data_IF_007871410390
#
_entry.id   IF_007871410390
#
_cell.length_a   1.000
_cell.length_b   1.000
_cell.length_c   1.000
_cell.angle_alpha   90.00
_cell.angle_beta   90.00
_cell.angle_gamma   90.00
#
_symmetry.space_group_name_H-M   'P 1'
#
loop_
_entity.id
_entity.type
_entity.pdbx_description
1 polymer ?
#
# COMPACT_ATOMS: atom_id res chain seq x y z
N UNK A 1 0.00 7.26 -16.31
CA UNK A 1 0.42 6.03 -16.26
C UNK A 1 0.45 5.04 -15.18
N UNK A 2 0.24 3.93 -15.74
CA UNK A 2 0.37 2.97 -14.27
C UNK A 2 2.10 2.16 -14.41
N UNK A 3 2.28 1.75 -12.70
CA UNK A 3 2.71 1.19 -12.37
C UNK A 3 2.75 -0.08 -11.51
N UNK A 4 3.73 -1.08 -11.82
CA UNK A 4 3.55 -2.37 -10.74
C UNK A 4 4.45 -2.21 -9.58
N UNK A 5 4.48 -2.39 -8.48
CA UNK A 5 5.08 -2.11 -7.35
C UNK A 5 4.57 -3.84 -6.85
N UNK A 6 5.89 -4.23 -6.40
CA UNK A 6 6.30 -5.43 -5.86
C UNK A 6 6.52 -5.33 -4.03
N UNK A 7 5.57 -5.19 -3.45
CA UNK A 7 5.54 -4.71 -1.69
C UNK A 7 6.17 -6.03 -1.38
N UNK A 8 7.41 -5.84 -0.45
CA UNK A 8 7.67 -7.47 0.19
C UNK A 8 8.00 -7.16 1.66
N UNK A 9 7.15 -7.68 2.45
CA UNK A 9 7.34 -7.38 3.92
C UNK A 9 8.10 -8.32 4.43
N UNK A 10 9.63 -7.93 4.87
CA UNK A 10 11.10 -8.49 5.06
C UNK A 10 10.85 -7.84 6.77
N UNK A 11 9.66 -7.81 7.50
CA UNK A 11 9.50 -8.04 8.87
C UNK A 11 9.85 -9.21 10.20
N UNK A 12 10.56 -8.93 11.16
CA UNK A 12 10.54 -9.66 12.03
C UNK A 12 9.56 -10.11 13.12
N UNK A 13 9.29 -8.53 13.58
CA UNK A 13 8.50 -8.64 14.72
C UNK A 13 6.92 -8.37 14.71
N UNK A 14 6.38 -7.50 13.92
CA UNK A 14 5.21 -6.69 13.26
C UNK A 14 4.99 -6.89 12.09
N UNK A 15 3.53 -7.23 11.68
CA UNK A 15 2.76 -6.42 10.76
C UNK A 15 3.11 -5.06 10.01
N UNK A 16 2.74 -4.45 9.16
CA UNK A 16 2.17 -3.47 8.93
C UNK A 16 0.68 -3.16 7.82
N UNK A 17 0.34 -2.02 8.45
CA UNK A 17 -0.70 -1.59 7.54
C UNK A 17 0.12 -0.66 6.08
N UNK A 18 -0.31 -0.56 5.01
CA UNK A 18 0.18 0.01 3.82
C UNK A 18 -0.60 1.28 3.43
N UNK A 19 -0.22 2.45 3.10
CA UNK A 19 -1.58 3.27 2.16
C UNK A 19 -0.60 4.50 1.23
N UNK A 20 -0.64 4.26 0.22
CA UNK A 20 -0.29 5.57 -0.23
C UNK A 20 -1.53 6.91 -0.43
N UNK A 21 -1.34 8.32 -0.07
CA UNK A 21 -1.74 9.17 -0.17
C UNK A 21 -2.63 9.71 -1.37
N UNK A 22 -3.65 9.54 -1.59
CA UNK A 22 -4.66 9.76 -3.28
C UNK A 22 -4.57 8.90 -3.89
N UNK A 23 -3.63 7.96 -3.56
CA UNK A 23 -3.67 6.39 -4.29
C UNK A 23 -4.51 5.43 -3.89
N UNK A 24 -5.38 4.55 -4.80
CA UNK A 24 -5.95 3.21 -4.79
C UNK A 24 -4.71 1.82 -5.00
N UNK A 25 -4.52 1.16 -4.73
CA UNK A 25 -3.83 -0.13 -4.86
C UNK A 25 -5.20 -1.06 -5.08
N UNK A 26 -4.38 -1.74 -6.46
CA UNK A 26 -4.62 -3.01 -7.06
C UNK A 26 -4.02 -3.81 -7.01
N UNK A 27 -4.43 -5.19 -6.53
CA UNK A 27 -3.52 -5.67 -6.15
C UNK A 27 -3.69 -6.51 -7.26
N UNK A 28 -2.94 -7.57 -7.91
CA UNK A 28 -3.14 -8.67 -9.13
C UNK A 28 -2.22 -9.96 -8.68
N UNK A 29 -1.48 -9.73 -7.77
CA UNK A 29 -0.95 -10.93 -7.23
C UNK A 29 -0.58 -11.32 -5.80
N UNK A 30 -0.57 -12.10 -5.05
CA UNK A 30 0.14 -12.40 -3.93
C UNK A 30 0.94 -14.02 -3.62
N UNK A 31 1.98 -13.65 -2.77
CA UNK A 31 3.22 -14.64 -2.84
C UNK A 31 3.26 -15.50 -4.05
N UNK A 32 3.57 -14.47 -5.32
CA UNK A 32 3.85 -15.00 -6.78
C UNK A 32 2.56 -15.83 -7.63
N UNK A 33 2.17 -15.93 -6.82
CA UNK A 33 0.41 -16.36 -7.99
C UNK A 33 -0.37 -15.11 -7.84
N UNK A 34 -0.61 -15.12 -9.70
CA UNK A 34 -1.81 -14.23 -9.76
C UNK A 34 -3.87 -14.32 -9.31
N UNK A 35 -4.03 -13.29 -8.66
CA UNK A 35 -5.14 -12.91 -8.49
C UNK A 35 -6.43 -12.63 -8.75
N UNK A 36 -7.62 -12.72 -8.53
CA UNK A 36 -8.35 -11.59 -9.32
C UNK A 36 -8.01 -10.33 -9.15
N UNK A 37 -8.57 -9.30 -9.81
CA UNK A 37 -7.96 -8.19 -9.03
C UNK A 37 -8.95 -7.30 -8.15
N UNK A 38 -8.13 -6.76 -6.84
CA UNK A 38 -9.12 -6.73 -5.69
C UNK A 38 -8.15 -4.78 -5.25
N UNK A 39 -9.27 -3.65 -5.84
CA UNK A 39 -9.00 -2.59 -5.45
C UNK A 39 -8.79 -1.82 -3.95
N UNK A 40 -8.43 -1.21 -3.13
CA UNK A 40 -8.30 -1.26 -1.95
C UNK A 40 -7.60 0.49 -1.65
N UNK A 41 -7.49 0.82 -0.80
CA UNK A 41 -7.13 2.09 -0.15
C UNK A 41 -6.29 2.37 0.92
N UNK A 42 -5.60 0.65 1.78
CA UNK A 42 -4.90 0.33 2.64
C UNK A 42 -4.34 -1.41 2.54
N UNK A 43 -3.72 -1.64 2.87
CA UNK A 43 -3.19 -3.26 2.82
C UNK A 43 -2.89 -3.37 4.11
N UNK A 44 -2.84 -4.34 4.74
CA UNK A 44 -2.36 -5.07 5.55
C UNK A 44 -1.21 -5.77 4.75
N UNK A 45 -0.36 -6.05 5.47
CA UNK A 45 0.39 -7.12 5.26
C UNK A 45 1.16 -7.73 6.14
N UNK A 46 1.77 -9.26 6.26
CA UNK A 46 2.19 -9.66 7.29
C UNK A 46 3.71 -9.97 7.00
N UNK A 47 4.06 -10.56 8.21
CA UNK A 47 5.72 -10.71 8.01
C UNK A 47 6.04 -12.05 7.22
N UNK A 48 6.67 -11.99 5.96
CA UNK A 48 7.13 -12.54 4.58
C UNK A 48 5.84 -12.42 3.73
N UNK A 49 4.65 -12.13 3.50
CA UNK A 49 3.94 -11.94 2.76
C UNK A 49 5.08 -10.71 1.33
N UNK A 50 4.19 -11.14 0.59
CA UNK A 50 4.74 -10.22 -0.79
C UNK A 50 3.04 -9.94 -1.84
N UNK A 51 2.82 -9.05 -2.25
CA UNK A 51 1.65 -8.76 -3.19
C UNK A 51 2.43 -8.13 -4.26
N UNK A 52 2.20 -8.24 -5.69
CA UNK A 52 2.24 -7.33 -6.60
C UNK A 52 0.71 -6.27 -6.50
N UNK A 53 1.17 -4.84 -6.59
CA UNK A 53 -0.04 -3.97 -6.91
C UNK A 53 0.51 -3.01 -7.92
N UNK A 54 -1.25 -2.92 -8.55
CA UNK A 54 -0.67 -1.39 -9.72
C UNK A 54 -1.58 -0.19 -9.04
N UNK A 55 -0.82 0.56 -9.17
CA UNK A 55 -1.25 2.15 -8.59
C UNK A 55 -0.81 2.88 -10.13
N UNK A 56 -2.04 3.43 -9.91
CA UNK A 56 -2.06 4.45 -10.88
C UNK A 56 -1.58 6.12 -10.69
N UNK A 57 -0.94 6.37 -11.68
CA UNK A 57 -0.36 8.03 -11.32
C UNK A 57 -1.28 8.83 -11.62
N UNK A 58 -2.29 8.89 -11.22
CA UNK A 58 -3.63 10.14 -11.79
C UNK A 58 -3.82 11.16 -11.05
N UNK A 59 -2.97 11.37 -10.03
CA UNK A 59 -3.29 13.00 -9.21
C UNK A 59 -2.45 13.59 -10.07
N UNK A 60 -2.52 15.17 -9.32
CA UNK A 60 -2.04 16.24 -9.62
C UNK A 60 -0.04 16.09 -9.36
N UNK A 61 0.32 16.83 -10.10
CA UNK A 61 2.19 16.48 -9.72
C UNK A 61 2.37 17.19 -8.55
N UNK A 62 2.53 16.44 -7.80
CA UNK A 62 3.03 16.96 -6.10
C UNK A 62 3.78 15.44 -5.69
N UNK A 63 3.99 15.72 -4.41
CA UNK A 63 4.59 14.36 -3.56
C UNK A 63 3.45 14.09 -2.62
N UNK A 64 3.37 12.66 -2.89
CA UNK A 64 2.28 11.82 -1.65
C UNK A 64 2.94 11.19 -0.79
N UNK A 65 2.42 10.86 0.41
CA UNK A 65 3.17 10.06 1.84
C UNK A 65 2.91 8.91 1.39
N UNK A 66 3.50 7.79 1.41
CA UNK A 66 3.57 6.22 1.68
C UNK A 66 3.35 6.26 3.02
N UNK A 67 2.37 5.62 3.37
CA UNK A 67 2.21 5.56 5.04
C UNK A 67 2.63 4.25 5.00
N UNK A 68 3.42 3.90 6.25
CA UNK A 68 3.82 2.35 6.77
C UNK A 68 3.36 2.45 8.37
N UNK A 69 2.46 1.71 8.93
CA UNK A 69 2.35 1.74 10.48
C UNK A 69 2.25 0.39 10.85
N UNK A 70 3.05 -0.22 12.15
CA UNK A 70 3.69 -1.24 12.64
C UNK A 70 2.13 -1.54 13.29
N UNK A 71 1.87 -3.04 13.20
CA UNK A 71 0.50 -3.19 13.68
C UNK A 71 0.46 -3.99 14.74
N UNK A 72 -0.03 -4.41 15.57
CA UNK A 72 -0.11 -5.75 16.97
C UNK A 72 -1.27 -6.36 16.51
N UNK A 73 -2.32 -7.35 15.99
CA UNK A 73 -3.17 -8.05 15.28
C UNK A 73 -4.34 -7.00 14.85
N UNK A 74 -3.60 -5.98 14.51
CA UNK A 74 -4.64 -4.62 13.22
C UNK A 74 -4.47 -3.60 14.10
N UNK A 75 -4.29 -3.46 15.30
CA UNK A 75 -4.02 -2.38 16.25
C UNK A 75 -3.09 -1.72 15.78
N UNK A 76 -2.93 0.08 15.51
CA UNK A 76 -1.29 0.82 15.36
C UNK A 76 -0.98 0.67 16.62
N UNK A 77 0.34 0.44 16.36
CA UNK A 77 1.09 0.10 17.71
C UNK A 77 2.24 1.35 18.20
N UNK A 78 1.56 2.51 17.13
CA UNK A 78 1.78 3.88 17.37
C UNK A 78 3.65 4.31 16.93
N UNK A 79 4.20 3.30 16.14
CA UNK A 79 5.35 3.26 15.12
C UNK A 79 4.96 3.33 13.53
N UNK A 80 4.82 5.06 13.32
CA UNK A 80 4.47 5.06 12.04
C UNK A 80 5.40 5.71 11.07
N UNK A 81 6.06 4.75 10.02
CA UNK A 81 7.19 5.59 9.46
C UNK A 81 6.13 6.13 7.92
N UNK A 82 7.37 6.53 7.10
CA UNK A 82 6.89 7.28 6.16
C UNK A 82 7.76 7.22 4.87
N UNK A 83 7.35 7.31 3.54
CA UNK A 83 8.22 7.29 2.48
C UNK A 83 7.61 8.67 1.57
N UNK A 84 8.37 8.69 0.41
CA UNK A 84 7.60 9.87 -0.59
C UNK A 84 7.61 9.14 -1.89
N UNK A 85 6.17 9.17 -2.89
CA UNK A 85 6.08 8.66 -3.62
C UNK A 85 5.90 10.05 -4.53
N UNK A 86 6.88 10.82 -4.85
CA UNK A 86 7.13 12.26 -5.82
C UNK A 86 6.93 11.90 -7.44
N UNK A 87 6.03 12.48 -7.95
CA UNK A 87 5.70 12.77 -9.11
C UNK A 87 6.96 13.63 -10.41
N UNK A 88 7.13 13.38 -11.06
CA UNK A 88 8.11 14.24 -11.92
C UNK A 88 7.58 15.58 -12.44
N UNK A 89 8.59 16.71 -12.02
CA UNK A 89 8.43 18.01 -12.01
C UNK A 89 7.81 18.14 -10.26
N UNK A 90 7.75 17.86 -9.80
CA UNK A 90 6.88 18.16 -8.46
C UNK A 90 8.62 18.92 -7.50
N UNK A 91 8.22 19.82 -6.68
CA UNK A 91 8.66 20.68 -5.55
C UNK A 91 10.13 19.48 -4.78
N UNK A 92 11.08 20.14 -4.41
CA UNK A 92 12.19 19.49 -3.90
C UNK A 92 11.54 19.76 -2.19
N UNK A 93 10.54 19.14 -1.74
CA UNK A 93 9.65 19.49 -0.57
C UNK A 93 8.97 18.05 0.36
N UNK A 94 8.53 18.32 1.76
CA UNK A 94 8.28 17.49 2.19
C UNK A 94 6.88 17.37 1.92
N UNK A 95 5.77 15.95 1.10
CA UNK A 95 4.46 15.73 0.98
C UNK A 95 3.98 16.36 2.33
N UNK A 96 2.60 17.38 1.71
CA UNK A 96 1.78 17.98 2.28
C UNK A 96 0.21 16.95 2.11
N UNK A 97 1.00 16.16 1.69
CA UNK A 97 -0.86 15.02 1.28
C UNK A 97 -1.40 14.29 2.49
N UNK A 98 -3.03 14.94 2.05
CA UNK A 98 -3.75 14.50 3.56
C UNK A 98 -3.78 12.23 3.64
N UNK A 99 -4.18 11.96 4.63
CA UNK A 99 -4.43 10.69 4.78
C UNK A 99 -5.88 10.76 4.42
N UNK A 100 -6.90 9.63 3.34
CA UNK A 100 -7.73 9.63 3.53
C UNK A 100 -8.17 8.49 4.47
N UNK A 101 -9.09 8.84 5.44
CA UNK A 101 -9.66 7.12 5.81
C UNK A 101 -10.15 6.00 4.97
N UNK A 102 -9.57 5.01 5.23
CA UNK A 102 -9.58 3.94 3.75
C UNK A 102 -10.87 3.62 3.98
N UNK A 103 -11.75 3.35 2.81
CA UNK A 103 -12.80 2.22 2.90
C UNK A 103 -12.92 1.23 2.85
N UNK A 104 -11.71 0.30 2.04
CA UNK A 104 -11.43 -1.12 1.67
C UNK A 104 -10.09 -1.63 1.96
N UNK A 105 -9.75 -1.91 3.77
CA UNK A 105 -8.87 -2.56 3.62
C UNK A 105 -8.72 -4.03 2.72
N UNK A 106 -7.05 -4.54 2.68
CA UNK A 106 -6.89 -5.60 2.36
C UNK A 106 -6.67 -6.60 3.58
N UNK A 107 -7.11 -7.32 3.88
CA UNK A 107 -6.21 -8.25 5.63
C UNK A 107 -6.44 -9.64 5.03
N UNK A 108 -6.18 -10.59 6.25
CA UNK A 108 -6.51 -12.34 5.78
C UNK A 108 -8.08 -12.57 5.88
N UNK A 109 -9.02 -11.65 6.20
CA UNK A 109 -10.09 -11.93 5.94
C UNK A 109 -10.59 -12.41 4.67
N UNK A 110 -10.16 -11.71 4.34
CA UNK A 110 -10.18 -10.47 2.52
C UNK A 110 -9.82 -12.36 1.68
N UNK A 111 -10.86 -13.35 1.26
CA UNK A 111 -10.20 -13.98 0.43
C UNK A 111 -9.33 -13.59 -0.95
N UNK A 112 -8.36 -13.78 -1.26
CA UNK A 112 -7.62 -12.98 -2.79
C UNK A 112 -8.04 -14.52 -3.37
N UNK A 113 -8.64 -14.38 -4.51
CA UNK A 113 -8.55 -16.12 -5.49
C UNK A 113 -8.17 -16.31 -6.49
N UNK A 114 -7.57 -17.14 -6.59
CA UNK A 114 -6.64 -17.08 -7.53
C UNK A 114 -7.37 -16.85 -9.37
N UNK A 115 -6.46 -15.83 -10.13
CA UNK A 115 -6.71 -15.78 -11.03
C UNK A 115 -6.91 -17.06 -11.97
N UNK A 116 -7.91 -17.80 -12.47
CA UNK A 116 -7.31 -19.06 -13.64
C UNK A 116 -7.36 -18.86 -15.05
#
# INVERSE_FOLDING_TARGET
MTYRFRIISAASQFAYSLSIDQHNLTIVAMDGVYVNSYTIQEMYIDIGQRYDVLVHMNQPIDLYWIRINATNNRDEIGSQFHAILQYEGASDADPVSVYANPMFILDDSTPLKPNK
#
